data_IF_184422158589
#
_entry.id   IF_184422158589
#
_cell.length_a   1.000
_cell.length_b   1.000
_cell.length_c   1.000
_cell.angle_alpha   90.00
_cell.angle_beta   90.00
_cell.angle_gamma   90.00
#
_symmetry.space_group_name_H-M   'P 1'
#
loop_
_entity.id
_entity.type
_entity.pdbx_description
1 polymer ?
#
# COMPACT_ATOMS: atom_id res chain seq x y z
N UNK A 1 -24.81 -51.96 42.82
CA UNK A 1 -23.63 -50.70 43.15
C UNK A 1 -22.98 -50.67 41.78
N UNK A 2 -23.44 -49.58 41.21
CA UNK A 2 -22.92 -48.82 40.08
C UNK A 2 -22.46 -47.77 39.93
N UNK A 3 -21.57 -47.20 38.84
CA UNK A 3 -21.66 -45.62 39.12
C UNK A 3 -20.40 -45.53 39.97
N UNK A 4 -19.16 -44.88 39.55
CA UNK A 4 -18.29 -44.00 39.21
C UNK A 4 -17.15 -44.20 38.49
N UNK A 5 -16.35 -44.21 37.72
CA UNK A 5 -15.75 -43.78 36.54
C UNK A 5 -15.77 -43.14 35.20
N UNK A 6 -15.84 -42.09 35.48
CA UNK A 6 -16.35 -41.29 34.29
C UNK A 6 -15.72 -39.85 34.19
N UNK A 7 -13.92 -38.94 34.77
CA UNK A 7 -13.50 -37.86 35.41
C UNK A 7 -12.39 -37.74 34.51
N UNK A 8 -11.75 -38.06 33.64
CA UNK A 8 -10.81 -38.17 33.36
C UNK A 8 -9.78 -37.63 31.74
N UNK A 9 -10.94 -37.06 31.11
CA UNK A 9 -10.95 -36.66 29.38
C UNK A 9 -11.46 -35.30 29.15
N UNK A 10 -10.92 -34.17 30.03
CA UNK A 10 -11.37 -33.06 29.89
C UNK A 10 -10.14 -31.94 29.46
N UNK A 11 -8.59 -32.37 29.66
CA UNK A 11 -7.72 -32.01 29.82
C UNK A 11 -6.52 -31.59 28.99
N UNK A 12 -6.47 -31.73 27.54
CA UNK A 12 -5.97 -32.08 26.04
C UNK A 12 -7.00 -30.84 25.06
N UNK A 13 -7.32 -29.58 25.25
CA UNK A 13 -7.60 -28.84 24.47
C UNK A 13 -7.52 -27.26 24.53
N UNK A 14 -6.12 -26.96 25.33
CA UNK A 14 -5.16 -25.73 24.74
C UNK A 14 -3.95 -25.36 24.70
N UNK A 15 -3.49 -25.79 23.62
CA UNK A 15 -2.66 -25.09 22.32
C UNK A 15 -2.16 -25.26 21.04
N UNK A 16 -3.67 -24.33 20.69
CA UNK A 16 -3.61 -23.84 19.15
C UNK A 16 -3.50 -22.46 19.39
N UNK A 17 -2.31 -21.63 19.75
CA UNK A 17 -2.12 -20.41 19.61
C UNK A 17 -2.29 -20.57 18.04
N UNK A 18 -3.26 -20.18 17.36
CA UNK A 18 -3.75 -19.60 16.07
C UNK A 18 -2.14 -18.23 15.87
N UNK A 19 -1.34 -18.44 15.41
CA UNK A 19 -0.41 -17.20 15.07
C UNK A 19 -1.52 -16.88 13.54
N UNK A 20 -2.58 -15.71 13.72
CA UNK A 20 -2.94 -14.68 13.16
C UNK A 20 -1.67 -14.40 12.37
N UNK A 21 -1.10 -14.74 11.08
CA UNK A 21 -0.76 -14.22 9.96
C UNK A 21 -1.43 -13.48 9.14
N UNK A 22 -1.60 -11.53 10.37
CA UNK A 22 -2.48 -10.75 10.01
C UNK A 22 -2.33 -10.77 8.55
N UNK A 23 -3.92 -10.39 7.96
CA UNK A 23 -3.81 -10.41 6.40
C UNK A 23 -3.59 -8.76 5.88
N UNK A 24 -3.16 -8.89 4.05
CA UNK A 24 -3.50 -7.14 4.02
C UNK A 24 -4.52 -6.44 4.83
N UNK A 25 -4.34 -5.23 4.55
CA UNK A 25 -5.14 -4.36 5.04
C UNK A 25 -6.67 -4.45 3.81
N UNK A 26 -7.85 -3.96 4.52
CA UNK A 26 -9.00 -3.69 3.55
C UNK A 26 -10.08 -2.78 3.72
N UNK A 27 -10.35 -2.13 2.46
CA UNK A 27 -11.10 -1.01 2.87
C UNK A 27 -12.57 -1.25 2.77
N UNK A 28 -13.18 -1.36 3.80
CA UNK A 28 -14.47 -1.32 3.77
C UNK A 28 -14.93 -0.20 2.78
N UNK A 29 -16.13 -0.93 1.59
CA UNK A 29 -16.80 -0.05 0.42
C UNK A 29 -15.92 0.38 -0.62
N UNK A 30 -14.65 -0.65 -0.89
CA UNK A 30 -14.02 -0.35 -1.80
C UNK A 30 -14.94 -0.58 -3.18
N UNK A 31 -14.69 0.81 -3.97
CA UNK A 31 -15.72 0.60 -5.28
C UNK A 31 -14.67 1.04 -6.78
N UNK A 32 -14.23 1.35 -6.44
CA UNK A 32 -13.41 2.05 -7.69
C UNK A 32 -12.22 1.31 -7.45
N UNK A 33 -11.72 0.66 -8.81
CA UNK A 33 -10.33 -0.11 -8.49
C UNK A 33 -9.12 0.33 -9.60
N UNK A 34 -7.94 0.89 -9.46
CA UNK A 34 -7.16 1.32 -10.42
C UNK A 34 -6.62 0.09 -10.24
N UNK A 35 -5.35 0.28 -11.44
CA UNK A 35 -4.10 -0.64 -11.63
C UNK A 35 -2.65 0.54 -11.52
N UNK A 36 -1.78 -0.11 -10.90
CA UNK A 36 -0.97 0.98 -11.56
C UNK A 36 -0.11 0.52 -12.52
N UNK A 37 0.40 1.82 -13.19
CA UNK A 37 0.63 1.35 -14.67
C UNK A 37 2.54 2.08 -14.31
N UNK A 38 2.74 3.21 -14.37
CA UNK A 38 4.24 3.82 -14.30
C UNK A 38 4.21 4.80 -13.24
N UNK A 39 5.64 5.39 -13.01
CA UNK A 39 6.17 6.38 -12.60
C UNK A 39 5.87 7.56 -13.33
N UNK A 40 5.93 8.64 -12.96
CA UNK A 40 4.99 9.77 -14.35
C UNK A 40 5.85 11.24 -13.50
N UNK A 41 6.45 12.15 -14.75
CA UNK A 41 6.21 13.83 -14.45
C UNK A 41 5.34 14.29 -14.00
N UNK A 42 5.24 15.34 -13.48
CA UNK A 42 4.05 16.29 -12.76
C UNK A 42 2.60 16.69 -13.76
N UNK A 43 3.69 16.54 -14.86
CA UNK A 43 2.01 16.63 -15.57
C UNK A 43 1.26 15.31 -16.23
N UNK A 44 1.54 13.95 -15.40
CA UNK A 44 1.17 12.93 -15.01
C UNK A 44 0.93 11.90 -16.17
N UNK A 45 1.48 13.02 -17.14
CA UNK A 45 1.86 11.76 -18.95
C UNK A 45 3.32 11.37 -18.99
N UNK A 46 4.22 12.04 -18.82
CA UNK A 46 5.34 11.56 -19.08
C UNK A 46 6.22 10.92 -18.44
N UNK A 47 6.56 9.90 -18.79
CA UNK A 47 6.95 9.31 -17.87
C UNK A 47 8.59 9.32 -17.15
N UNK A 48 8.74 8.37 -15.79
CA UNK A 48 9.91 8.90 -15.55
C UNK A 48 10.93 8.34 -16.49
N UNK A 49 12.18 8.57 -16.29
CA UNK A 49 13.26 7.99 -16.92
C UNK A 49 13.92 6.64 -16.45
N UNK A 50 13.82 6.41 -14.81
CA UNK A 50 14.50 6.10 -13.75
C UNK A 50 13.27 5.68 -12.66
N UNK A 51 13.49 4.80 -11.91
CA UNK A 51 12.60 4.11 -11.08
C UNK A 51 12.90 5.44 -9.81
N UNK A 52 12.01 5.46 -9.12
CA UNK A 52 12.10 6.40 -7.84
C UNK A 52 12.96 5.79 -6.99
N UNK A 53 14.21 5.96 -6.45
CA UNK A 53 15.33 5.71 -5.82
C UNK A 53 15.33 4.78 -4.67
N UNK A 54 14.51 5.43 -3.57
CA UNK A 54 13.72 4.71 -2.25
C UNK A 54 13.01 3.75 -2.50
N UNK A 55 12.14 3.38 -3.37
CA UNK A 55 11.61 2.42 -3.97
C UNK A 55 12.14 1.11 -4.54
N UNK A 56 13.55 1.83 -5.63
CA UNK A 56 14.40 0.89 -6.10
C UNK A 56 15.24 0.18 -5.31
N UNK A 57 15.07 0.50 -3.93
CA UNK A 57 16.10 -0.17 -3.38
C UNK A 57 15.44 -1.67 -2.53
N UNK A 58 14.17 -1.33 -2.51
CA UNK A 58 13.23 -2.42 -2.22
C UNK A 58 12.72 -3.20 -3.30
N UNK A 59 13.25 -2.83 -4.55
CA UNK A 59 11.77 -3.78 -5.47
C UNK A 59 10.78 -3.10 -5.51
N UNK A 60 10.27 -2.25 -5.05
CA UNK A 60 8.40 -1.72 -4.95
C UNK A 60 7.49 -1.71 -6.06
N UNK A 61 7.16 -2.36 -6.38
CA UNK A 61 5.74 -2.73 -6.95
C UNK A 61 4.48 -2.61 -6.71
N UNK A 62 4.20 -1.30 -7.21
CA UNK A 62 2.75 -1.03 -6.52
C UNK A 62 1.60 -1.68 -8.23
N UNK A 63 0.72 -2.62 -7.36
CA UNK A 63 -0.63 -3.07 -8.21
C UNK A 63 -1.45 -3.11 -8.23
N UNK A 64 -2.50 -2.33 -7.15
CA UNK A 64 -3.37 -2.08 -6.68
C UNK A 64 -3.57 -0.49 -6.12
N UNK A 65 -5.03 0.32 -6.86
CA UNK A 65 -5.56 1.69 -5.74
C UNK A 65 -6.58 1.17 -5.94
N UNK A 66 -7.47 1.48 -4.51
CA UNK A 66 -8.96 1.39 -4.56
C UNK A 66 -9.41 2.43 -3.82
N UNK A 67 -11.00 3.00 -3.90
CA UNK A 67 -11.05 3.94 -3.07
C UNK A 67 -12.55 3.80 -3.27
N UNK A 68 -13.20 4.27 -1.77
CA UNK A 68 -14.35 4.31 -1.38
C UNK A 68 -15.41 5.17 -2.66
N UNK A 69 -16.72 4.97 -2.14
CA UNK A 69 -17.51 6.13 -2.99
C UNK A 69 -17.48 7.32 -3.12
N UNK A 70 -16.97 7.83 -1.90
CA UNK A 70 -16.88 9.18 -1.72
C UNK A 70 -15.54 9.06 -2.04
N UNK A 71 -14.27 9.04 -2.31
CA UNK A 71 -13.20 9.24 -2.76
C UNK A 71 -12.34 9.74 -1.98
N UNK A 72 -12.54 9.74 -1.00
CA UNK A 72 -11.77 10.28 0.58
C UNK A 72 -11.08 8.87 1.27
N UNK A 73 -11.61 7.96 0.92
CA UNK A 73 -10.63 6.69 1.56
C UNK A 73 -10.10 5.98 0.55
N UNK A 74 -8.75 5.62 0.43
CA UNK A 74 -7.63 5.04 -0.63
C UNK A 74 -7.10 3.85 -0.02
N UNK A 75 -7.08 2.81 -0.49
CA UNK A 75 -6.01 2.09 -0.29
C UNK A 75 -5.61 1.59 -1.49
N UNK A 76 -4.23 1.51 -0.60
CA UNK A 76 -2.21 1.25 -1.99
C UNK A 76 -2.11 -0.10 -1.51
N UNK A 77 -1.77 -1.10 -2.46
CA UNK A 77 -1.53 -2.15 -2.24
C UNK A 77 0.13 -2.59 -3.11
N UNK A 78 0.80 -2.93 -2.47
CA UNK A 78 2.58 -2.86 -3.52
C UNK A 78 3.21 -4.46 -2.78
N UNK A 79 4.09 -4.94 -3.37
CA UNK A 79 4.74 -5.82 -3.10
C UNK A 79 6.54 -5.46 -3.40
N UNK A 80 7.12 -6.06 -2.11
CA UNK A 80 8.83 -5.75 -2.55
C UNK A 80 9.29 -6.71 -1.59
N UNK A 81 10.83 -6.26 -1.77
CA UNK A 81 11.60 -7.76 -1.20
C UNK A 81 12.57 -7.12 -0.39
N UNK A 82 12.78 -7.61 1.18
CA UNK A 82 13.78 -7.24 1.95
C UNK A 82 14.57 -8.53 2.45
N UNK A 83 15.83 -8.88 2.14
CA UNK A 83 16.61 -9.35 2.08
C UNK A 83 16.30 -10.45 1.79
N UNK A 84 16.05 -10.95 0.46
CA UNK A 84 15.33 -11.91 -0.28
C UNK A 84 14.19 -12.26 0.01
N UNK A 85 13.42 -12.09 1.06
CA UNK A 85 11.94 -12.43 1.61
C UNK A 85 11.39 -11.31 0.64
N UNK A 86 10.41 -11.96 -0.04
CA UNK A 86 9.21 -11.74 -0.62
C UNK A 86 7.92 -10.78 0.29
N UNK A 87 7.89 -9.70 0.10
CA UNK A 87 7.11 -8.64 0.77
C UNK A 87 5.81 -8.54 0.69
N UNK A 88 4.55 -8.42 1.56
CA UNK A 88 3.65 -7.58 0.94
C UNK A 88 2.98 -6.64 1.68
N UNK A 89 2.75 -5.54 1.22
CA UNK A 89 2.58 -4.55 1.76
C UNK A 89 0.59 -3.43 1.09
N UNK A 90 0.15 -3.20 1.91
CA UNK A 90 -1.25 -2.49 2.14
C UNK A 90 -1.34 -0.94 3.15
N UNK A 91 -1.96 -0.31 2.44
CA UNK A 91 -1.93 0.99 3.00
C UNK A 91 -3.57 1.43 3.24
N UNK A 92 -4.03 2.18 4.12
CA UNK A 92 -4.90 3.04 4.21
C UNK A 92 -4.69 4.55 3.97
N UNK A 93 -5.08 5.10 3.03
CA UNK A 93 -4.47 6.81 2.68
C UNK A 93 -5.86 7.45 2.62
N UNK A 94 -5.99 8.84 3.27
CA UNK A 94 -7.05 9.78 3.84
C UNK A 94 -7.04 10.77 2.52
N UNK A 95 -7.65 10.64 1.64
CA UNK A 95 -7.80 12.34 0.26
C UNK A 95 -8.70 13.36 0.74
N UNK A 96 -7.77 14.16 1.02
CA UNK A 96 -8.62 15.70 1.33
C UNK A 96 -8.80 16.13 0.16
N UNK A 97 -10.08 15.97 -0.68
CA UNK A 97 -10.13 16.73 -1.88
C UNK A 97 -10.11 17.76 -2.40
N UNK A 98 -10.57 18.61 -1.18
CA UNK A 98 -10.56 20.36 -1.00
C UNK A 98 -8.80 21.13 -1.14
N UNK A 99 -7.81 20.03 -0.56
CA UNK A 99 -6.63 20.79 -0.62
C UNK A 99 -5.97 19.64 -1.46
N UNK A 100 -6.04 18.64 -2.00
CA UNK A 100 -5.48 17.76 -3.00
C UNK A 100 -4.45 17.17 -2.83
N UNK A 101 -4.43 17.05 -1.14
CA UNK A 101 -3.44 15.89 -0.77
C UNK A 101 -4.05 14.80 0.27
N UNK A 102 -2.89 14.16 -0.08
CA UNK A 102 -3.27 12.88 0.45
C UNK A 102 -2.39 12.31 1.49
N UNK A 103 -2.78 11.53 3.00
CA UNK A 103 -1.96 11.19 3.72
C UNK A 103 -2.02 9.98 4.26
N UNK A 104 -1.42 9.32 4.74
CA UNK A 104 -1.06 7.67 5.66
C UNK A 104 -1.86 7.70 6.66
N UNK A 105 -2.73 7.07 6.59
CA UNK A 105 -3.32 6.29 8.19
C UNK A 105 -2.97 5.79 9.02
N UNK A 106 -3.19 4.15 7.83
CA UNK A 106 -2.77 3.14 8.33
C UNK A 106 -1.65 2.34 7.40
N UNK A 107 -1.13 1.38 7.59
CA UNK A 107 -0.13 0.28 6.80
C UNK A 107 0.67 -0.70 7.55
N UNK A 108 0.42 -1.75 6.45
CA UNK A 108 0.83 -2.89 7.25
C UNK A 108 2.29 -3.95 5.93
N UNK A 109 2.98 -4.12 6.53
CA UNK A 109 4.09 -4.95 6.05
C UNK A 109 3.88 -6.72 6.16
N UNK A 110 3.83 -7.47 5.55
CA UNK A 110 3.93 -9.26 6.17
C UNK A 110 4.76 -9.56 5.26
N UNK A 111 5.57 -10.59 5.69
CA UNK A 111 5.73 -10.90 6.79
C UNK A 111 6.02 -9.96 7.67
N UNK A 112 4.89 -9.96 9.10
CA UNK A 112 5.88 -8.37 10.13
C UNK A 112 7.22 -8.55 10.50
N UNK A 113 7.28 -9.50 10.65
CA UNK A 113 8.75 -9.87 11.11
C UNK A 113 10.25 -9.74 10.34
N UNK A 114 10.22 -10.06 8.43
CA UNK A 114 11.00 -9.84 7.80
C UNK A 114 10.88 -8.55 7.04
N UNK A 115 9.99 -7.73 7.43
CA UNK A 115 9.46 -6.83 5.98
C UNK A 115 9.68 -5.24 6.65
N UNK A 116 9.77 -5.55 7.79
CA UNK A 116 9.16 -4.10 8.50
C UNK A 116 10.29 -2.35 7.60
N UNK A 117 11.43 -2.64 7.13
CA UNK A 117 11.93 -1.80 6.92
C UNK A 117 11.60 -1.43 5.31
N UNK A 118 11.48 -2.09 4.63
CA UNK A 118 10.77 -1.57 3.11
C UNK A 118 9.24 -1.16 3.48
N UNK A 119 8.77 -1.64 4.72
CA UNK A 119 7.77 -1.09 4.88
C UNK A 119 7.64 0.48 5.43
N UNK A 120 8.67 0.56 6.32
CA UNK A 120 8.56 2.29 6.78
C UNK A 120 9.39 3.04 5.51
N UNK A 121 10.07 2.66 4.64
CA UNK A 121 10.42 3.39 3.32
C UNK A 121 9.41 3.71 2.91
N UNK A 122 8.65 2.80 2.26
CA UNK A 122 7.08 2.79 1.59
C UNK A 122 6.20 3.92 2.49
N UNK A 123 6.39 3.33 3.85
CA UNK A 123 5.66 4.28 4.90
C UNK A 123 5.80 5.79 4.67
N UNK A 124 7.28 5.97 4.61
CA UNK A 124 7.77 7.23 4.23
C UNK A 124 7.46 8.09 2.91
N UNK A 125 7.11 7.23 1.92
CA UNK A 125 6.68 7.74 0.58
C UNK A 125 5.38 8.20 0.79
N UNK A 126 4.78 7.23 1.39
CA UNK A 126 3.24 7.82 1.13
C UNK A 126 2.87 8.82 2.58
N UNK A 127 3.79 9.28 3.14
CA UNK A 127 3.50 9.82 4.55
C UNK A 127 2.61 11.29 4.47
N UNK A 128 2.67 11.73 3.53
CA UNK A 128 1.92 12.79 2.94
C UNK A 128 2.38 13.28 1.80
N UNK A 129 1.17 13.57 1.09
CA UNK A 129 1.68 14.22 -0.49
C UNK A 129 0.49 14.85 -1.32
N UNK A 130 0.71 15.33 -2.06
CA UNK A 130 -0.18 16.00 -3.12
C UNK A 130 -0.52 14.91 -4.18
N UNK A 131 -1.91 14.76 -4.65
CA UNK A 131 -2.05 13.69 -5.48
C UNK A 131 -3.25 14.75 -6.47
N UNK A 132 -3.30 14.03 -7.76
CA UNK A 132 -3.81 14.75 -9.13
C UNK A 132 -5.02 13.25 -9.24
N UNK A 133 -6.34 13.60 -9.84
CA UNK A 133 -7.06 12.66 -10.58
C UNK A 133 -7.98 13.60 -11.41
N UNK A 134 -7.96 12.72 -12.31
CA UNK A 134 -8.69 12.96 -13.90
C UNK A 134 -9.36 11.89 -14.96
N UNK A 135 -9.99 11.88 -15.60
CA UNK A 135 -10.75 10.39 -15.97
C UNK A 135 -10.50 9.23 -15.73
N UNK A 136 -10.40 9.01 -14.68
CA UNK A 136 -9.83 7.51 -14.47
C UNK A 136 -8.89 6.94 -13.96
N UNK A 137 -7.77 8.19 -14.49
CA UNK A 137 -6.29 8.25 -13.93
C UNK A 137 -6.05 9.23 -12.50
N UNK A 138 -5.37 8.77 -11.95
CA UNK A 138 -4.68 8.86 -10.35
C UNK A 138 -3.28 8.87 -10.12
N UNK A 139 -3.01 9.77 -10.03
CA UNK A 139 -1.30 10.04 -9.62
C UNK A 139 -1.04 10.69 -8.02
N UNK A 140 -0.42 9.73 -7.07
CA UNK A 140 0.12 10.33 -5.87
C UNK A 140 1.38 11.14 -6.38
N UNK A 141 1.82 12.12 -6.22
CA UNK A 141 3.35 13.25 -6.53
C UNK A 141 4.00 13.14 -5.28
N UNK A 142 5.10 12.74 -5.22
CA UNK A 142 6.21 12.58 -3.93
C UNK A 142 7.31 13.22 -4.56
N UNK A 143 8.03 13.75 -3.07
CA UNK A 143 9.08 14.03 -3.59
C UNK A 143 10.37 13.59 -3.38
N UNK A 144 10.76 12.35 -4.10
CA UNK A 144 11.86 11.30 -4.60
C UNK A 144 13.26 12.52 -4.98
N UNK A 145 13.91 11.50 -4.02
CA UNK A 145 15.30 12.06 -4.27
C UNK A 145 16.08 12.22 -5.37
N UNK A 146 15.54 11.03 -6.28
CA UNK A 146 15.91 11.25 -7.98
C UNK A 146 14.98 12.29 -8.83
N UNK A 147 13.98 12.77 -8.22
CA UNK A 147 13.08 13.32 -9.09
C UNK A 147 13.53 14.04 -10.43
N UNK A 148 14.13 15.72 -9.80
CA UNK A 148 15.38 16.14 -10.91
C UNK A 148 14.98 15.35 -11.79
N UNK A 149 16.84 14.43 -11.76
CA UNK A 149 17.00 13.14 -12.81
C UNK A 149 16.35 12.67 -13.61
N UNK A 150 15.68 11.85 -12.96
CA UNK A 150 13.95 11.07 -13.52
C UNK A 150 13.20 12.08 -14.37
N UNK A 151 12.85 13.63 -14.41
CA UNK A 151 11.78 13.81 -15.34
C UNK A 151 12.42 15.12 -15.72
N UNK A 152 13.11 15.80 -14.69
CA UNK A 152 14.11 16.83 -15.32
C UNK A 152 12.90 18.06 -15.75
N UNK A 153 11.81 18.40 -15.00
CA UNK A 153 10.90 19.22 -14.82
C UNK A 153 10.60 20.12 -14.00
N UNK A 154 11.84 20.36 -12.95
CA UNK A 154 11.67 21.20 -12.06
C UNK A 154 10.39 21.56 -11.11
N UNK A 155 9.89 20.11 -10.77
CA UNK A 155 8.76 20.05 -10.13
C UNK A 155 9.48 19.29 -8.65
N UNK A 156 10.75 18.63 -9.06
CA UNK A 156 10.94 17.99 -7.45
C UNK A 156 10.14 17.18 -7.41
N UNK A 157 9.68 16.22 -8.13
CA UNK A 157 8.35 15.10 -7.86
C UNK A 157 8.65 14.51 -9.07
N UNK A 158 8.20 12.64 -8.39
CA UNK A 158 7.79 11.94 -9.36
C UNK A 158 6.06 11.02 -8.95
N UNK A 159 5.33 11.22 -9.66
CA UNK A 159 3.71 10.80 -9.50
C UNK A 159 3.64 8.83 -9.79
N UNK A 160 3.44 8.27 -9.04
CA UNK A 160 2.87 7.14 -8.76
C UNK A 160 1.21 6.99 -9.72
N UNK A 161 1.58 6.59 -10.86
CA UNK A 161 0.54 6.48 -11.36
C UNK A 161 -0.30 5.36 -11.58
N UNK A 162 -1.75 5.38 -11.22
CA UNK A 162 -2.99 4.29 -11.34
C UNK A 162 -3.75 5.00 -12.64
N UNK A 163 -4.34 3.73 -13.11
CA UNK A 163 -5.37 3.70 -14.18
C UNK A 163 -6.70 2.94 -13.36
N UNK A 164 -8.00 3.54 -13.58
CA UNK A 164 -8.75 3.14 -13.35
C UNK A 164 -9.44 1.80 -14.16
N UNK A 165 -10.02 0.70 -13.97
CA UNK A 165 -10.05 -0.54 -14.71
C UNK A 165 -11.13 -1.26 -14.35
N UNK A 166 -11.78 -0.96 -13.64
CA UNK A 166 -13.26 -1.37 -12.97
C UNK A 166 -13.88 -0.73 -11.75
N UNK A 167 -14.66 -0.89 -11.12
CA UNK A 167 -15.96 -0.65 -10.17
C UNK A 167 -16.84 -2.63 -9.99
N UNK A 168 -16.52 -1.84 -8.16
CA UNK A 168 -17.01 -3.10 -7.45
C UNK A 168 -18.74 -2.55 -7.36
#
# INVERSE_FOLDING_TARGET
MKKMILAALFAVAALSNTFAQSADLVLDGERWLAKWTAYVCDDGHTQATEVPAELAEYNVEFNHLGADYSLDNIIVKASYEENGVACSYSAILFADNAAWTVELVESRGLPVNDCANGKAVIDSVLEFNSYKYLHGRAAIFVPFSNAEKACNDGSGKIGIHFQVYGRN
#
